data_IF_827671415810
#
_entry.id   IF_827671415810
#
_cell.length_a   1.000
_cell.length_b   1.000
_cell.length_c   1.000
_cell.angle_alpha   90.00
_cell.angle_beta   90.00
_cell.angle_gamma   90.00
#
_symmetry.space_group_name_H-M   'P 1'
#
loop_
_entity.id
_entity.type
_entity.pdbx_description
1 polymer ?
#
# COMPACT_ATOMS: atom_id res chain seq x y z
N UNK A 1 -13.45 -9.24 -37.45
CA UNK A 1 -13.28 -10.31 -36.77
C UNK A 1 -12.34 -10.65 -35.96
N UNK A 2 -11.58 -9.96 -34.89
CA UNK A 2 -10.46 -10.74 -33.82
C UNK A 2 -10.90 -12.40 -33.61
N UNK A 3 -9.88 -12.91 -33.33
CA UNK A 3 -9.92 -14.58 -33.54
C UNK A 3 -9.80 -14.53 -31.59
N UNK A 4 -10.83 -14.77 -31.44
CA UNK A 4 -10.15 -15.33 -29.39
C UNK A 4 -9.67 -16.73 -29.68
N UNK A 5 -8.37 -16.67 -29.09
CA UNK A 5 -7.45 -18.24 -29.61
C UNK A 5 -8.39 -19.00 -28.60
N UNK A 6 -7.96 -20.10 -29.80
CA UNK A 6 -9.16 -21.18 -29.50
C UNK A 6 -8.24 -22.11 -28.25
N UNK A 7 -7.44 -21.57 -27.69
CA UNK A 7 -7.18 -22.08 -25.93
C UNK A 7 -6.52 -20.99 -25.42
N UNK A 8 -6.86 -20.69 -24.09
CA UNK A 8 -6.37 -20.36 -22.84
C UNK A 8 -5.57 -21.12 -22.04
N UNK A 9 -4.24 -20.52 -22.04
CA UNK A 9 -3.25 -20.79 -21.53
C UNK A 9 -2.88 -20.41 -20.35
N UNK A 10 -3.91 -20.60 -18.95
CA UNK A 10 -3.92 -19.86 -17.80
C UNK A 10 -2.60 -20.04 -17.05
N UNK A 11 -1.97 -21.24 -17.35
CA UNK A 11 -0.59 -20.75 -16.36
C UNK A 11 0.20 -20.60 -17.17
N UNK A 12 0.42 -20.43 -18.63
CA UNK A 12 1.15 -19.65 -19.39
C UNK A 12 1.02 -17.83 -19.52
N UNK A 13 -0.03 -17.61 -19.08
CA UNK A 13 -0.58 -16.35 -18.72
C UNK A 13 -0.17 -15.59 -16.95
N UNK A 14 -0.63 -16.59 -16.45
CA UNK A 14 0.28 -16.52 -14.93
C UNK A 14 1.82 -16.18 -14.80
N UNK A 15 2.52 -16.97 -15.82
CA UNK A 15 4.01 -17.34 -15.88
C UNK A 15 4.07 -16.06 -16.35
N UNK A 16 3.75 -15.27 -17.65
CA UNK A 16 4.07 -14.19 -18.17
C UNK A 16 3.61 -12.52 -17.07
N UNK A 17 2.90 -12.97 -16.59
CA UNK A 17 2.05 -12.36 -15.98
C UNK A 17 3.32 -11.54 -14.81
N UNK A 18 3.52 -12.60 -14.25
CA UNK A 18 4.35 -12.68 -12.91
C UNK A 18 5.66 -12.02 -13.46
N UNK A 19 6.40 -12.57 -14.67
CA UNK A 19 7.39 -11.71 -15.29
C UNK A 19 7.56 -10.32 -15.72
N UNK A 20 6.08 -9.69 -16.09
CA UNK A 20 6.04 -8.64 -16.63
C UNK A 20 5.85 -8.02 -15.45
N UNK A 21 4.92 -8.24 -14.02
CA UNK A 21 5.16 -7.70 -13.32
C UNK A 21 6.89 -7.39 -11.95
N UNK A 22 7.43 -8.15 -12.69
CA UNK A 22 8.67 -8.53 -12.12
C UNK A 22 9.95 -7.43 -13.13
N UNK A 23 9.45 -6.73 -14.37
CA UNK A 23 10.53 -6.20 -15.39
C UNK A 23 9.31 -4.41 -14.85
N UNK A 24 8.25 -4.35 -14.60
CA UNK A 24 7.79 -3.36 -13.96
C UNK A 24 8.48 -2.65 -12.43
N UNK A 25 8.86 -3.85 -11.66
CA UNK A 25 8.92 -3.04 -10.71
C UNK A 25 10.91 -2.75 -11.05
N UNK A 26 11.50 -2.93 -11.75
CA UNK A 26 12.41 -2.81 -12.38
C UNK A 26 12.62 -1.64 -13.54
N UNK A 27 11.55 -1.08 -13.48
CA UNK A 27 11.44 0.24 -14.65
C UNK A 27 11.72 -0.65 -16.20
N UNK A 28 11.72 -1.38 -16.12
CA UNK A 28 11.79 -2.35 -17.57
C UNK A 28 10.62 -1.99 -18.49
N UNK A 29 9.60 -0.77 -18.30
CA UNK A 29 8.28 -0.47 -18.87
C UNK A 29 7.72 -1.14 -20.51
N UNK A 30 8.68 -1.24 -21.39
CA UNK A 30 8.15 -1.46 -22.67
C UNK A 30 8.33 -3.15 -22.61
N UNK A 31 9.17 -4.12 -21.58
CA UNK A 31 9.20 -5.20 -21.79
C UNK A 31 7.88 -5.64 -21.27
N UNK A 32 7.49 -4.84 -20.06
CA UNK A 32 6.61 -5.41 -19.02
C UNK A 32 5.34 -5.12 -19.75
N UNK A 33 5.22 -4.18 -20.65
CA UNK A 33 3.45 -4.24 -21.41
C UNK A 33 3.95 -5.13 -22.24
N UNK A 34 4.75 -5.57 -23.26
CA UNK A 34 4.95 -6.73 -24.05
C UNK A 34 4.77 -7.99 -22.94
N UNK A 35 5.27 -8.57 -21.97
CA UNK A 35 4.56 -9.87 -21.45
C UNK A 35 3.84 -9.60 -21.33
N UNK A 36 2.84 -8.53 -20.51
CA UNK A 36 1.73 -8.53 -20.02
C UNK A 36 0.46 -8.80 -21.38
N UNK A 37 1.25 -8.24 -22.51
CA UNK A 37 -0.03 -8.39 -23.70
C UNK A 37 0.51 -9.75 -24.02
N UNK A 38 1.64 -10.38 -24.21
CA UNK A 38 1.64 -11.67 -24.28
C UNK A 38 0.53 -12.51 -23.67
N UNK A 39 0.42 -12.29 -22.20
CA UNK A 39 -0.11 -12.93 -21.08
C UNK A 39 -1.90 -12.68 -21.45
N UNK A 40 -2.00 -11.47 -22.40
CA UNK A 40 -3.89 -11.40 -22.59
C UNK A 40 -3.68 -12.04 -23.68
N UNK A 41 -2.76 -12.38 -24.56
CA UNK A 41 -3.37 -13.11 -25.94
C UNK A 41 -3.19 -14.51 -25.34
N UNK A 42 -2.76 -14.83 -24.27
CA UNK A 42 -2.98 -16.22 -23.96
C UNK A 42 -4.64 -16.52 -22.76
N UNK A 43 -4.50 -15.54 -22.39
CA UNK A 43 -5.84 -15.19 -21.02
C UNK A 43 -6.85 -14.48 -21.19
N UNK A 44 -7.09 -13.38 -22.17
CA UNK A 44 -7.67 -12.33 -22.41
C UNK A 44 -8.87 -12.38 -21.59
N UNK A 45 -9.10 -13.23 -20.99
CA UNK A 45 -10.50 -12.98 -20.00
C UNK A 45 -10.03 -12.50 -18.48
N UNK A 46 -8.46 -12.40 -18.51
CA UNK A 46 -8.06 -11.88 -16.81
C UNK A 46 -8.52 -10.95 -16.91
N UNK A 47 -8.90 -10.15 -15.35
CA UNK A 47 -8.90 -9.02 -15.10
C UNK A 47 -7.54 -8.47 -14.15
N UNK A 48 -6.93 -9.65 -13.96
CA UNK A 48 -5.63 -9.23 -13.20
C UNK A 48 -4.96 -8.53 -13.87
N UNK A 49 -4.72 -9.31 -15.53
CA UNK A 49 -4.00 -9.01 -16.40
C UNK A 49 -4.11 -7.39 -16.60
N UNK A 50 -5.90 -7.03 -17.27
CA UNK A 50 -6.14 -5.68 -17.42
C UNK A 50 -5.65 -4.72 -16.51
N UNK A 51 -5.77 -4.96 -15.28
CA UNK A 51 -5.80 -3.97 -14.11
C UNK A 51 -3.53 -3.64 -13.66
N UNK A 52 -2.47 -5.14 -14.27
CA UNK A 52 -1.81 -4.54 -14.45
C UNK A 52 -1.17 -3.51 -15.74
N UNK A 53 -2.04 -4.02 -16.54
CA UNK A 53 -1.76 -3.07 -17.89
C UNK A 53 -2.10 -1.66 -17.55
N UNK A 54 -3.24 -1.28 -16.73
CA UNK A 54 -3.50 -0.08 -16.59
C UNK A 54 -2.62 0.30 -15.72
N UNK A 55 -2.06 -0.37 -14.56
CA UNK A 55 -0.60 0.30 -14.10
C UNK A 55 0.36 0.69 -14.67
N UNK A 56 1.07 -0.18 -15.54
CA UNK A 56 1.90 0.17 -16.32
C UNK A 56 1.62 1.07 -17.46
N UNK A 57 0.40 1.30 -17.75
CA UNK A 57 0.24 2.37 -18.46
C UNK A 57 0.15 3.80 -17.78
N UNK A 58 0.11 3.84 -16.26
CA UNK A 58 0.23 5.18 -15.79
C UNK A 58 1.88 5.10 -15.72
N UNK A 59 2.48 4.16 -14.71
CA UNK A 59 4.10 4.62 -14.51
C UNK A 59 4.38 4.87 -15.99
N UNK A 60 4.40 4.48 -17.15
CA UNK A 60 4.93 5.28 -18.31
C UNK A 60 4.21 6.71 -18.89
N UNK A 61 3.30 7.25 -18.12
CA UNK A 61 2.68 8.29 -18.27
C UNK A 61 3.24 9.41 -17.28
N UNK A 62 3.86 8.81 -16.32
CA UNK A 62 4.65 9.70 -15.43
C UNK A 62 5.99 9.61 -16.06
N UNK A 63 6.68 8.77 -17.15
CA UNK A 63 8.40 8.68 -17.12
C UNK A 63 8.25 9.80 -18.65
N UNK A 64 7.18 9.55 -19.22
CA UNK A 64 6.70 10.60 -20.30
C UNK A 64 6.63 11.90 -20.19
N UNK A 65 5.84 12.58 -18.94
CA UNK A 65 5.80 13.64 -18.30
C UNK A 65 7.09 14.31 -17.80
N UNK A 66 7.90 13.36 -17.01
CA UNK A 66 9.72 13.78 -16.67
C UNK A 66 10.63 13.83 -18.24
N UNK A 67 10.35 13.25 -18.61
CA UNK A 67 11.42 12.81 -19.82
C UNK A 67 10.57 13.49 -21.43
N UNK A 68 11.46 14.40 -21.78
CA UNK A 68 11.06 15.17 -23.19
C UNK A 68 12.04 14.62 -24.41
N UNK A 69 11.43 14.64 -25.21
CA UNK A 69 11.83 14.31 -26.88
C UNK A 69 13.18 13.63 -26.97
N UNK A 70 12.86 12.00 -27.05
CA UNK A 70 14.08 11.33 -27.74
C UNK A 70 13.06 9.77 -28.35
N UNK A 71 13.97 9.15 -29.28
CA UNK A 71 13.32 7.84 -29.37
C UNK A 71 12.36 6.81 -28.70
N UNK A 72 13.08 6.63 -27.57
CA UNK A 72 12.13 6.06 -26.40
C UNK A 72 11.19 6.21 -25.42
N UNK A 73 10.82 7.89 -25.85
CA UNK A 73 9.56 8.95 -25.75
C UNK A 73 8.90 8.21 -26.74
N UNK A 74 9.15 8.11 -28.15
CA UNK A 74 8.07 7.15 -29.00
C UNK A 74 7.34 5.54 -28.74
N UNK A 75 8.75 5.37 -28.64
CA UNK A 75 8.22 3.46 -27.67
C UNK A 75 7.33 3.55 -26.69
N UNK A 76 7.83 4.44 -25.40
CA UNK A 76 6.80 4.43 -24.36
C UNK A 76 5.63 5.31 -24.47
N UNK A 77 5.25 6.06 -25.61
CA UNK A 77 4.53 6.40 -25.78
C UNK A 77 3.03 5.49 -26.80
N UNK A 78 3.98 4.58 -27.55
CA UNK A 78 3.33 3.58 -28.08
C UNK A 78 2.39 2.39 -27.27
N UNK A 79 3.35 2.12 -26.06
CA UNK A 79 3.50 1.32 -24.54
C UNK A 79 2.47 1.89 -24.12
N UNK A 80 2.11 2.62 -23.42
CA UNK A 80 1.16 3.78 -23.14
C UNK A 80 -0.21 3.93 -23.69
N UNK A 81 0.08 4.02 -25.27
CA UNK A 81 -1.50 4.00 -25.63
C UNK A 81 -1.92 2.43 -25.59
N UNK A 82 -0.65 1.79 -26.06
CA UNK A 82 -1.40 0.29 -26.59
C UNK A 82 -1.77 -0.34 -24.68
N UNK A 83 -1.45 -0.02 -23.74
CA UNK A 83 -1.59 -0.58 -21.67
C UNK A 83 -2.99 0.07 -21.78
N UNK A 84 -3.43 1.93 -22.41
CA UNK A 84 -4.64 2.09 -21.75
C UNK A 84 -5.61 1.50 -23.17
N UNK A 85 -5.11 1.09 -24.58
CA UNK A 85 -6.57 0.55 -25.48
C UNK A 85 -6.62 -0.86 -24.63
N UNK A 86 -6.38 -1.68 -23.99
CA UNK A 86 -6.02 -2.87 -23.26
C UNK A 86 -7.03 -2.77 -22.42
N UNK A 87 -7.18 -1.95 -21.30
CA UNK A 87 -8.06 -1.21 -20.13
C UNK A 87 -9.75 -1.24 -20.67
N UNK A 88 -9.27 -0.15 -21.43
CA UNK A 88 -10.75 0.42 -22.32
C UNK A 88 -11.41 -0.93 -22.84
N UNK A 89 -10.55 -1.94 -23.53
CA UNK A 89 -10.72 -3.13 -24.51
C UNK A 89 -11.44 -4.54 -23.31
N UNK A 90 -11.15 -4.05 -22.29
CA UNK A 90 -11.35 -4.91 -21.12
C UNK A 90 -13.03 -4.65 -20.44
N UNK A 91 -12.76 -2.96 -20.02
CA UNK A 91 -13.94 -2.59 -19.17
C UNK A 91 -15.27 -3.13 -20.64
N UNK A 92 -14.71 -2.93 -21.92
CA UNK A 92 -16.01 -3.17 -22.89
C UNK A 92 -15.78 -4.43 -22.99
N UNK A 93 -15.28 -5.48 -23.24
CA UNK A 93 -15.55 -7.12 -23.09
C UNK A 93 -16.50 -7.33 -21.80
N UNK A 94 -15.90 -6.96 -21.20
CA UNK A 94 -16.93 -7.27 -20.07
C UNK A 94 -18.28 -6.70 -19.54
N UNK A 95 -18.44 -5.36 -20.42
CA UNK A 95 -19.45 -4.80 -19.47
C UNK A 95 -19.43 -3.92 -18.21
N UNK A 96 -18.13 -4.06 -17.90
CA UNK A 96 -17.84 -3.32 -16.77
C UNK A 96 -18.24 -1.52 -16.65
N UNK A 97 -18.86 -2.10 -15.10
CA UNK A 97 -19.64 -0.43 -14.72
C UNK A 97 -19.08 0.78 -15.22
N UNK A 98 -17.87 0.45 -15.36
CA UNK A 98 -16.65 1.69 -14.99
C UNK A 98 -17.12 2.93 -15.03
N UNK A 99 -18.55 3.36 -16.18
CA UNK A 99 -18.74 4.58 -16.44
C UNK A 99 -19.95 4.71 -15.76
N UNK A 100 -20.54 3.57 -15.10
CA UNK A 100 -21.83 4.27 -14.63
C UNK A 100 -22.40 5.01 -13.61
N UNK A 101 -23.46 5.29 -12.81
CA UNK A 101 -23.48 6.23 -11.85
C UNK A 101 -23.09 6.21 -10.62
N UNK A 102 -22.29 4.81 -10.28
CA UNK A 102 -22.13 4.71 -9.62
C UNK A 102 -22.22 2.78 -8.76
N UNK A 103 -22.29 2.95 -7.28
CA UNK A 103 -22.73 1.72 -6.58
C UNK A 103 -24.54 1.50 -6.97
N UNK A 104 -25.38 2.57 -7.12
CA UNK A 104 -26.60 2.45 -7.25
C UNK A 104 -26.98 1.81 -8.16
N UNK A 105 -26.26 1.91 -9.33
CA UNK A 105 -26.78 1.22 -10.83
C UNK A 105 -26.19 -0.36 -10.83
N UNK A 106 -24.86 -0.61 -9.84
CA UNK A 106 -24.49 -1.83 -9.63
C UNK A 106 -25.30 -2.56 -9.09
N UNK A 107 -25.75 -2.19 -8.26
CA UNK A 107 -26.62 -2.90 -7.09
C UNK A 107 -27.51 -3.40 -7.56
N UNK A 108 -28.54 -2.44 -8.47
CA UNK A 108 -29.56 -2.99 -8.79
C UNK A 108 -29.36 -3.65 -10.34
N UNK A 109 -28.57 -3.86 -11.35
CA UNK A 109 -27.91 -4.04 -12.70
C UNK A 109 -27.07 -5.82 -12.55
N UNK A 110 -26.27 -5.74 -11.37
CA UNK A 110 -25.64 -6.79 -11.19
C UNK A 110 -26.15 -8.43 -10.96
N UNK A 111 -27.73 -8.04 -10.09
CA UNK A 111 -28.86 -8.99 -9.85
C UNK A 111 -29.11 -9.71 -10.75
N UNK A 112 -29.61 -8.30 -11.84
CA UNK A 112 -30.34 -9.29 -13.16
C UNK A 112 -29.68 -9.78 -14.19
N UNK A 113 -28.69 -9.22 -14.35
CA UNK A 113 -27.85 -9.69 -14.93
C UNK A 113 -27.05 -11.69 -14.59
N UNK A 114 -27.28 -11.58 -13.38
CA UNK A 114 -26.31 -12.93 -12.64
C UNK A 114 -27.69 -13.92 -12.85
N UNK A 115 -28.93 -13.33 -13.24
CA UNK A 115 -30.16 -14.45 -13.12
C UNK A 115 -30.45 -14.84 -14.64
N UNK A 116 -30.01 -13.63 -15.66
CA UNK A 116 -30.24 -14.06 -16.86
C UNK A 116 -28.84 -14.54 -17.47
N UNK A 117 -27.72 -14.27 -16.68
CA UNK A 117 -26.17 -14.58 -17.68
C UNK A 117 -25.97 -15.43 -17.03
N UNK A 118 -25.95 -15.75 -15.75
CA UNK A 118 -24.90 -16.35 -14.61
C UNK A 118 -23.65 -15.63 -14.16
N UNK A 119 -23.15 -16.36 -13.49
CA UNK A 119 -22.19 -16.20 -12.71
C UNK A 119 -20.88 -15.21 -13.35
N UNK A 120 -20.44 -15.96 -14.30
CA UNK A 120 -19.39 -15.33 -15.47
C UNK A 120 -19.03 -14.08 -15.69
N UNK A 121 -20.73 -13.92 -16.15
CA UNK A 121 -20.67 -12.48 -16.83
C UNK A 121 -20.63 -11.57 -15.69
N UNK A 122 -21.01 -11.90 -14.46
CA UNK A 122 -21.54 -10.77 -13.70
C UNK A 122 -20.40 -10.63 -12.60
N UNK A 123 -19.42 -11.76 -12.30
CA UNK A 123 -18.00 -11.82 -11.75
C UNK A 123 -16.98 -10.95 -12.40
N UNK A 124 -17.04 -11.08 -13.85
CA UNK A 124 -16.02 -10.76 -14.81
C UNK A 124 -16.45 -9.05 -14.73
N UNK A 125 -17.42 -8.72 -14.74
CA UNK A 125 -18.13 -7.42 -14.76
C UNK A 125 -17.69 -6.52 -13.54
N UNK A 126 -18.10 -7.11 -12.53
CA UNK A 126 -17.62 -6.75 -10.61
C UNK A 126 -16.76 -6.18 -10.64
N UNK A 127 -15.47 -7.73 -11.14
CA UNK A 127 -13.72 -7.77 -11.08
C UNK A 127 -13.58 -6.60 -11.82
N UNK A 128 -13.93 -6.24 -13.47
CA UNK A 128 -12.82 -5.39 -13.77
C UNK A 128 -13.55 -3.80 -13.71
N UNK A 129 -14.73 -3.58 -12.68
CA UNK A 129 -15.15 -2.64 -12.62
C UNK A 129 -14.30 -2.08 -11.01
N UNK A 130 -14.69 -3.15 -10.55
CA UNK A 130 -13.68 -2.59 -8.38
C UNK A 130 -12.10 -2.62 -8.95
N UNK A 131 -11.73 -3.21 -9.69
CA UNK A 131 -9.85 -3.01 -10.21
C UNK A 131 -9.40 -1.44 -10.48
N UNK A 132 -10.84 -1.19 -11.59
CA UNK A 132 -10.82 -0.15 -12.33
C UNK A 132 -10.50 1.19 -11.39
N UNK A 133 -11.46 1.08 -10.64
CA UNK A 133 -11.85 2.74 -9.39
C UNK A 133 -10.52 2.55 -8.54
N UNK A 134 -10.20 1.36 -8.23
CA UNK A 134 -9.29 1.31 -6.89
C UNK A 134 -8.01 1.64 -7.28
N UNK A 135 -7.34 1.27 -8.44
CA UNK A 135 -6.44 1.64 -10.06
C UNK A 135 -6.24 3.37 -9.86
N UNK A 136 -7.64 3.73 -10.56
CA UNK A 136 -7.47 4.85 -10.80
C UNK A 136 -7.43 6.38 -9.81
N UNK A 137 -8.13 5.51 -8.50
CA UNK A 137 -8.21 6.09 -7.14
C UNK A 137 -7.13 6.59 -6.95
N UNK A 138 -6.37 5.55 -6.87
CA UNK A 138 -4.74 5.11 -6.51
C UNK A 138 -3.81 6.15 -7.19
N UNK A 139 -3.85 5.87 -8.40
CA UNK A 139 -3.05 6.84 -9.32
C UNK A 139 -3.38 8.61 -9.59
N UNK A 140 -4.69 8.31 -9.45
CA UNK A 140 -5.21 10.18 -9.79
C UNK A 140 -4.50 10.37 -8.07
N UNK A 141 -4.53 9.99 -7.09
CA UNK A 141 -4.16 10.33 -5.87
C UNK A 141 -2.41 10.99 -5.85
N UNK A 142 -1.90 9.70 -6.39
CA UNK A 142 -0.31 9.85 -6.35
C UNK A 142 0.23 10.51 -6.97
N UNK A 143 -0.06 11.29 -8.34
CA UNK A 143 0.18 11.64 -9.57
C UNK A 143 -0.29 12.81 -9.47
N UNK A 144 -1.49 13.01 -9.47
CA UNK A 144 -2.48 14.29 -9.97
C UNK A 144 -2.84 14.81 -8.93
N UNK A 145 -2.63 14.52 -7.17
CA UNK A 145 -3.06 15.25 -6.06
C UNK A 145 -4.70 15.09 -6.06
N UNK A 146 -5.84 14.01 -7.05
CA UNK A 146 -6.70 14.56 -6.80
C UNK A 146 -7.44 13.79 -5.80
N UNK A 147 -7.86 14.56 -5.01
CA UNK A 147 -7.77 13.37 -3.54
C UNK A 147 -9.68 13.55 -3.09
N UNK A 148 -10.00 13.94 -3.69
CA UNK A 148 -11.38 14.43 -3.91
C UNK A 148 -12.38 13.00 -4.55
N UNK A 149 -11.70 13.21 -6.04
CA UNK A 149 -11.90 12.08 -6.79
C UNK A 149 -11.63 10.90 -6.33
N UNK A 150 -10.68 10.45 -5.74
CA UNK A 150 -9.86 9.41 -4.92
C UNK A 150 -10.60 8.84 -4.25
N UNK A 151 -11.07 9.81 -3.39
CA UNK A 151 -12.27 9.48 -2.02
C UNK A 151 -13.55 8.77 -2.72
N UNK A 152 -14.29 9.00 -3.62
CA UNK A 152 -15.24 9.19 -4.80
C UNK A 152 -15.00 7.73 -4.98
N UNK A 153 -13.64 7.36 -5.74
CA UNK A 153 -13.61 6.01 -6.40
C UNK A 153 -13.33 5.10 -5.63
N UNK A 154 -12.85 5.24 -4.29
CA UNK A 154 -12.56 3.69 -3.08
C UNK A 154 -13.62 3.85 -2.65
N UNK A 155 -14.78 4.97 -2.09
CA UNK A 155 -15.75 4.88 -1.57
C UNK A 155 -16.71 4.02 -1.94
N UNK A 156 -17.15 4.48 -3.41
CA UNK A 156 -17.74 3.91 -4.51
C UNK A 156 -17.49 2.03 -4.56
N UNK A 157 -16.08 1.85 -4.62
CA UNK A 157 -15.59 0.14 -4.93
C UNK A 157 -15.71 -0.02 -3.37
N UNK A 158 -15.97 -0.07 -2.19
CA UNK A 158 -16.08 -0.43 -0.94
C UNK A 158 -17.36 -0.25 -0.60
N UNK A 159 -17.87 0.10 -1.08
CA UNK A 159 -19.55 0.34 -1.07
C UNK A 159 -20.42 -1.46 -1.77
N UNK A 160 -19.53 -1.23 -3.21
CA UNK A 160 -19.76 -2.73 -3.85
C UNK A 160 -19.52 -3.51 -3.36
N UNK A 161 -18.40 -3.81 -2.52
CA UNK A 161 -17.54 -4.86 -2.34
C UNK A 161 -18.10 -5.31 -0.69
N UNK A 162 -18.33 -4.33 -0.17
CA UNK A 162 -19.45 -4.82 1.47
C UNK A 162 -20.74 -5.12 1.09
N UNK A 163 -21.70 -4.14 -0.06
CA UNK A 163 -23.00 -4.79 -0.63
C UNK A 163 -22.71 -6.75 -1.09
N UNK A 164 -21.82 -6.69 -2.19
CA UNK A 164 -21.82 -7.94 -2.54
C UNK A 164 -21.22 -9.28 -1.95
N UNK A 165 -20.45 -8.95 -0.88
CA UNK A 165 -20.05 -9.73 0.01
C UNK A 165 -21.17 -10.11 1.34
N UNK A 166 -22.50 -8.53 1.59
CA UNK A 166 -23.62 -9.51 2.17
C UNK A 166 -24.71 -9.77 1.18
N UNK A 167 -24.90 -9.51 -0.06
CA UNK A 167 -25.99 -9.89 -1.19
C UNK A 167 -25.46 -11.81 -1.05
N UNK A 168 -24.40 -12.12 -1.01
CA UNK A 168 -23.67 -13.27 -1.66
C UNK A 168 -22.91 -14.40 -0.51
N UNK A 169 -23.49 -14.18 0.80
CA UNK A 169 -22.61 -14.92 1.84
C UNK A 169 -22.14 -16.17 1.67
N UNK A 170 -22.71 -17.05 1.18
CA UNK A 170 -22.92 -18.68 1.00
C UNK A 170 -22.17 -18.72 -0.49
N UNK A 171 -22.28 -18.07 -1.57
CA UNK A 171 -21.61 -18.41 -2.77
C UNK A 171 -20.25 -18.28 -2.27
N UNK A 172 -19.61 -19.58 -3.11
CA UNK A 172 -18.42 -19.87 -3.24
C UNK A 172 -17.53 -18.94 -3.86
N UNK A 173 -16.35 -18.66 -3.15
CA UNK A 173 -15.19 -17.83 -3.90
C UNK A 173 -15.14 -18.03 -5.92
N UNK A 174 -14.60 -18.80 -5.99
CA UNK A 174 -14.93 -19.66 -7.55
C UNK A 174 -16.35 -19.01 -7.94
N UNK A 175 -17.33 -18.94 -7.65
CA UNK A 175 -18.25 -18.28 -8.33
C UNK A 175 -18.53 -17.00 -8.17
N UNK A 176 -18.45 -16.11 -6.92
CA UNK A 176 -18.61 -14.70 -6.92
C UNK A 176 -17.85 -13.97 -6.88
N UNK A 177 -16.41 -14.64 -6.94
CA UNK A 177 -14.92 -13.59 -7.12
C UNK A 177 -15.03 -13.35 -5.90
N UNK A 178 -12.99 -13.35 -6.22
CA UNK A 178 -11.78 -13.04 -4.87
C UNK A 178 -12.21 -11.76 -4.59
N UNK A 179 -12.72 -11.33 -5.52
CA UNK A 179 -12.74 -9.31 -4.79
C UNK A 179 -13.77 -9.25 -3.63
N UNK A 180 -14.67 -10.40 -3.26
CA UNK A 180 -15.57 -10.09 -2.00
C UNK A 180 -14.82 -11.05 -1.21
N UNK A 181 -13.91 -11.08 -0.73
CA UNK A 181 -13.20 -12.22 -0.07
C UNK A 181 -12.63 -10.61 1.01
N UNK A 182 -12.70 -11.19 2.29
CA UNK A 182 -12.14 -10.08 3.63
C UNK A 182 -10.87 -9.15 2.86
N UNK A 183 -10.13 -10.55 2.58
CA UNK A 183 -8.22 -10.19 2.43
C UNK A 183 -8.24 -9.62 1.18
N UNK A 184 -9.18 -9.10 -0.16
CA UNK A 184 -9.52 -8.44 -1.15
C UNK A 184 -9.73 -6.62 -0.34
N UNK A 185 -10.73 -6.71 0.20
CA UNK A 185 -11.64 -5.41 0.73
C UNK A 185 -10.74 -4.85 1.61
N UNK A 186 -9.86 -6.06 2.48
CA UNK A 186 -8.23 -5.52 3.59
C UNK A 186 -7.47 -4.36 2.41
N UNK A 187 -7.27 -5.36 1.44
CA UNK A 187 -6.40 -4.38 0.43
C UNK A 187 -6.63 -3.10 0.06
N UNK A 188 -8.07 -2.69 -0.38
CA UNK A 188 -8.40 -1.77 -1.30
C UNK A 188 -8.51 -0.93 0.06
N UNK A 189 -8.67 -1.25 1.71
CA UNK A 189 -9.20 -0.19 2.46
C UNK A 189 -7.32 0.05 2.84
N UNK A 190 -6.69 -0.42 2.77
CA UNK A 190 -5.18 -0.16 3.26
C UNK A 190 -4.36 0.65 1.88
N UNK A 191 -4.94 0.95 0.67
CA UNK A 191 -4.59 1.55 -0.28
C UNK A 191 -4.92 2.82 0.32
N UNK A 192 -6.33 2.68 0.38
CA UNK A 192 -7.23 3.90 0.31
C UNK A 192 -6.90 4.27 1.93
N UNK A 193 -6.28 3.79 2.80
CA UNK A 193 -5.73 4.62 3.95
C UNK A 193 -4.39 5.26 3.76
N UNK A 194 -3.73 4.45 3.18
CA UNK A 194 -2.23 5.34 2.47
C UNK A 194 -2.37 6.47 1.69
N UNK A 195 -3.08 6.53 0.77
CA UNK A 195 -3.99 7.79 0.24
C UNK A 195 -4.84 9.10 0.89
N UNK A 196 -5.03 8.42 1.83
CA UNK A 196 -5.82 9.37 2.94
C UNK A 196 -4.34 9.82 3.53
N UNK A 197 -3.92 8.59 4.47
CA UNK A 197 -2.23 9.61 4.93
C UNK A 197 -1.45 11.05 4.15
N UNK A 198 -1.46 10.68 2.46
CA UNK A 198 -0.18 11.08 2.13
C UNK A 198 -1.62 12.10 1.76
N UNK A 199 -2.68 12.45 1.41
CA UNK A 199 -3.53 14.25 1.66
C UNK A 199 -3.09 14.93 2.76
N UNK A 200 -3.54 14.23 3.87
CA UNK A 200 -3.35 14.91 5.26
C UNK A 200 -1.80 15.30 5.20
N UNK A 201 -0.81 14.45 4.97
CA UNK A 201 0.62 14.89 5.23
C UNK A 201 0.96 16.30 3.95
N UNK A 202 0.31 15.96 2.98
CA UNK A 202 0.63 17.07 1.56
C UNK A 202 0.12 18.24 2.33
N UNK A 203 -1.47 17.92 2.25
CA UNK A 203 -2.49 19.29 2.10
C UNK A 203 -2.96 20.01 4.04
N UNK A 204 -2.87 18.94 4.81
CA UNK A 204 -3.23 18.77 5.91
C UNK A 204 -4.36 18.48 5.72
N UNK A 205 -5.55 18.32 7.49
CA UNK A 205 -6.39 17.17 7.74
C UNK A 205 -7.84 18.71 7.09
N UNK A 206 -7.45 18.23 5.45
CA UNK A 206 -8.58 19.43 4.46
C UNK A 206 -9.91 18.70 3.74
N UNK A 207 -9.16 17.60 3.00
CA UNK A 207 -10.15 16.64 2.41
C UNK A 207 -10.07 15.62 3.20
N UNK A 208 -9.37 15.15 3.80
CA UNK A 208 -9.73 13.61 5.03
C UNK A 208 -9.03 14.14 6.19
N UNK A 209 -9.66 13.98 7.57
CA UNK A 209 -9.49 14.25 8.88
C UNK A 209 -8.34 13.18 10.02
N UNK A 210 -7.55 13.86 10.80
CA UNK A 210 -7.18 12.56 11.41
C UNK A 210 -8.17 11.24 12.02
N UNK A 211 -9.29 11.77 12.20
CA UNK A 211 -10.45 10.82 13.09
C UNK A 211 -10.79 9.94 11.95
N UNK A 212 -11.14 9.88 10.86
CA UNK A 212 -11.24 9.35 9.10
C UNK A 212 -10.25 8.52 9.41
N UNK A 213 -8.73 8.60 9.13
CA UNK A 213 -7.33 7.99 9.57
C UNK A 213 -7.31 6.82 10.57
N UNK A 214 -7.59 7.23 11.44
CA UNK A 214 -7.97 6.57 12.92
C UNK A 214 -8.82 5.57 12.59
N UNK A 215 -9.99 6.10 12.57
CA UNK A 215 -11.01 4.99 12.36
C UNK A 215 -11.13 4.21 11.21
N UNK A 216 -10.89 4.30 9.79
CA UNK A 216 -10.23 3.10 9.00
C UNK A 216 -8.66 2.64 9.51
N UNK A 217 -8.02 3.03 10.14
CA UNK A 217 -6.63 2.09 10.01
C UNK A 217 -7.13 1.05 11.57
N UNK A 218 -8.13 1.62 12.71
CA UNK A 218 -8.22 0.49 13.51
C UNK A 218 -9.27 -0.46 13.36
N UNK A 219 -10.38 0.29 12.09
CA UNK A 219 -10.81 -1.18 11.14
C UNK A 219 -10.18 -2.26 10.49
N UNK A 220 -9.03 -1.84 9.76
CA UNK A 220 -7.90 -3.02 9.55
C UNK A 220 -7.47 -3.80 10.42
N UNK A 221 -6.80 -3.01 11.56
CA UNK A 221 -5.92 -3.68 12.71
C UNK A 221 -7.18 -5.16 13.04
N UNK A 222 -8.57 -4.57 13.15
CA UNK A 222 -9.44 -5.42 13.79
C UNK A 222 -9.88 -6.28 13.12
N UNK A 223 -10.13 -6.02 11.90
CA UNK A 223 -10.06 -7.16 10.92
C UNK A 223 -8.96 -8.66 11.01
N UNK A 224 -7.91 -7.51 10.45
CA UNK A 224 -6.87 -8.88 10.74
C UNK A 224 -6.71 -9.24 11.83
N UNK A 225 -6.77 -8.96 13.17
CA UNK A 225 -6.84 -9.57 14.21
C UNK A 225 -7.93 -10.77 14.24
N UNK A 226 -9.35 -9.95 14.14
CA UNK A 226 -10.61 -11.39 13.76
C UNK A 226 -10.36 -11.92 12.69
N UNK A 227 -9.43 -12.01 11.49
CA UNK A 227 -9.12 -13.29 10.27
C UNK A 227 -8.03 -13.87 10.41
N UNK A 228 -7.75 -15.12 11.86
CA UNK A 228 -6.48 -16.12 12.00
C UNK A 228 -6.07 -16.41 10.91
N UNK A 229 -4.71 -16.14 10.40
CA UNK A 229 -4.10 -16.86 9.33
C UNK A 229 -3.74 -18.21 9.93
N UNK A 230 -4.44 -18.96 10.49
CA UNK A 230 -4.20 -20.74 11.05
C UNK A 230 -4.93 -21.70 10.10
N UNK A 231 -5.88 -20.84 8.94
CA UNK A 231 -5.95 -21.60 7.72
C UNK A 231 -5.46 -21.99 6.50
N UNK A 232 -4.20 -21.25 6.61
CA UNK A 232 -3.61 -21.29 5.32
C UNK A 232 -2.17 -22.47 5.21
N UNK A 233 -2.29 -22.64 4.40
CA UNK A 233 -1.22 -23.66 3.87
C UNK A 233 0.56 -22.75 4.15
N UNK A 234 1.26 -23.59 4.88
CA UNK A 234 3.08 -23.06 4.86
C UNK A 234 3.58 -22.36 3.67
N UNK A 235 3.29 -22.68 2.42
CA UNK A 235 3.63 -22.46 1.54
C UNK A 235 3.19 -21.04 1.07
N UNK A 236 2.05 -20.65 1.64
CA UNK A 236 1.36 -19.29 1.21
C UNK A 236 1.66 -18.25 2.54
N UNK A 237 3.19 -18.15 2.37
CA UNK A 237 3.74 -17.29 3.35
C UNK A 237 3.72 -15.76 3.20
N UNK A 238 4.08 -15.86 1.29
CA UNK A 238 3.80 -14.44 0.60
C UNK A 238 2.76 -13.68 0.62
N UNK A 239 1.50 -14.72 0.63
CA UNK A 239 -0.23 -14.19 0.87
C UNK A 239 -0.17 -13.69 1.91
N UNK A 240 0.64 -14.47 3.19
CA UNK A 240 -0.26 -14.11 4.56
C UNK A 240 0.59 -12.77 4.77
N UNK A 241 1.75 -12.31 3.89
CA UNK A 241 2.45 -11.42 4.03
C UNK A 241 1.94 -10.07 3.66
N UNK A 242 1.06 -10.48 2.39
CA UNK A 242 0.41 -9.30 1.54
C UNK A 242 -0.88 -8.55 1.96
N UNK A 243 -1.53 -9.68 2.72
CA UNK A 243 -3.13 -9.66 2.89
C UNK A 243 -3.07 -9.46 4.30
N UNK A 244 -2.26 -9.63 5.20
CA UNK A 244 -2.45 -10.18 6.68
C UNK A 244 -0.96 -9.04 7.35
N UNK A 245 -0.22 -9.47 7.39
CA UNK A 245 0.89 -8.42 8.28
C UNK A 245 1.33 -7.55 7.42
N UNK A 246 1.34 -6.73 6.38
CA UNK A 246 1.74 -5.69 5.80
C UNK A 246 0.64 -5.03 6.02
N UNK A 247 -0.84 -5.09 5.65
CA UNK A 247 -1.98 -4.47 5.71
C UNK A 247 -2.20 -4.04 7.65
N UNK A 248 -1.98 -4.38 8.46
CA UNK A 248 -1.74 -4.38 10.00
C UNK A 248 -0.47 -3.42 9.96
N UNK A 249 0.53 -3.98 9.73
CA UNK A 249 1.83 -2.97 9.99
C UNK A 249 1.46 -1.45 8.97
N UNK A 250 0.87 -1.72 8.06
CA UNK A 250 0.76 0.07 7.26
C UNK A 250 -0.63 0.61 8.67
N UNK A 251 -1.38 -0.18 8.74
CA UNK A 251 -2.35 0.95 9.92
C UNK A 251 -2.25 1.20 10.91
N UNK A 252 -0.94 0.38 11.61
CA UNK A 252 -0.66 1.17 13.02
C UNK A 252 0.76 1.98 12.80
N UNK A 253 1.35 1.94 11.73
CA UNK A 253 2.22 3.11 11.52
C UNK A 253 1.31 4.31 11.19
N UNK A 254 0.23 4.32 10.63
CA UNK A 254 -0.52 5.33 10.34
C UNK A 254 -1.42 5.85 11.37
N UNK A 255 -1.52 4.73 12.06
CA UNK A 255 -2.19 4.95 13.82
C UNK A 255 -0.82 5.75 14.28
N UNK A 256 0.63 5.72 14.58
CA UNK A 256 1.57 6.11 15.03
C UNK A 256 1.45 7.24 14.51
N UNK A 257 1.63 7.85 13.51
CA UNK A 257 1.75 8.94 12.69
C UNK A 257 0.75 10.10 12.87
N UNK A 258 -0.55 9.51 12.74
CA UNK A 258 -1.42 10.13 13.08
C UNK A 258 -1.39 11.20 14.79
N UNK A 259 -1.24 10.34 15.60
CA UNK A 259 -1.16 10.20 17.09
C UNK A 259 0.22 11.16 17.28
N UNK A 260 1.50 11.35 16.59
CA UNK A 260 2.35 11.79 17.13
C UNK A 260 2.28 13.72 15.94
N UNK A 261 1.42 12.98 14.97
CA UNK A 261 0.84 14.60 14.31
C UNK A 261 0.22 15.17 15.36
N UNK A 262 -1.01 15.02 16.11
CA UNK A 262 -1.86 15.53 16.85
C UNK A 262 -0.99 16.23 18.45
N UNK A 263 0.30 15.39 18.61
CA UNK A 263 1.16 15.91 19.55
C UNK A 263 1.58 16.96 19.30
N UNK A 264 2.31 17.58 17.72
CA UNK A 264 2.98 18.12 16.99
C UNK A 264 2.18 19.67 17.47
N UNK A 265 1.01 19.09 17.04
CA UNK A 265 -0.10 20.43 16.29
C UNK A 265 -0.45 20.57 17.87
N UNK A 266 -0.44 20.06 18.85
CA UNK A 266 -1.21 20.10 20.34
C UNK A 266 -0.16 21.54 21.01
N UNK A 267 -0.95 21.90 22.33
CA UNK A 267 -0.19 23.44 22.86
C UNK A 267 1.33 23.10 23.49
N UNK A 268 2.07 23.47 23.41
CA UNK A 268 3.35 23.12 24.68
C UNK A 268 3.37 22.83 26.10
N UNK A 269 1.80 23.43 25.88
CA UNK A 269 1.77 23.05 27.60
C UNK A 269 0.39 22.05 28.02
N UNK A 270 0.19 21.64 26.84
CA UNK A 270 -0.93 20.19 27.08
C UNK A 270 -0.24 18.89 27.93
N UNK A 271 -1.13 19.08 28.88
CA UNK A 271 -0.72 17.64 30.02
C UNK A 271 -0.85 16.37 28.61
N UNK A 272 -1.40 16.59 28.04
CA UNK A 272 -1.63 14.89 27.04
C UNK A 272 -1.04 14.56 25.62
N UNK A 273 0.14 16.04 25.32
CA UNK A 273 1.32 15.90 24.59
C UNK A 273 1.80 14.87 24.54
N UNK A 274 2.90 14.35 25.49
CA UNK A 274 3.72 13.37 26.23
C UNK A 274 2.88 11.84 26.29
N UNK A 275 1.90 11.84 26.84
CA UNK A 275 0.88 10.34 26.80
C UNK A 275 0.61 10.40 25.34
N UNK A 276 0.20 11.28 24.56
CA UNK A 276 -0.24 10.86 22.86
C UNK A 276 1.24 10.98 22.19
N UNK A 277 2.26 11.20 22.33
CA UNK A 277 3.91 10.51 21.83
C UNK A 277 4.10 9.59 22.32
N UNK A 278 3.70 9.25 23.85
CA UNK A 278 4.18 7.68 24.03
C UNK A 278 3.28 6.79 23.47
N UNK A 279 1.76 7.24 23.22
CA UNK A 279 0.77 5.93 22.17
C UNK A 279 1.37 5.97 21.03
N UNK A 280 1.86 7.04 20.51
CA UNK A 280 2.50 6.97 18.86
C UNK A 280 3.39 6.24 18.69
N UNK A 281 4.44 6.07 19.74
CA UNK A 281 5.53 5.30 19.80
C UNK A 281 5.16 3.60 19.82
N UNK A 282 4.42 3.16 21.05
CA UNK A 282 3.67 1.78 20.62
C UNK A 282 3.21 1.40 19.90
N UNK A 283 2.38 2.06 18.73
CA UNK A 283 2.07 2.27 17.50
C UNK A 283 3.35 1.64 16.35
N UNK A 284 3.98 2.54 16.80
CA UNK A 284 4.95 2.37 15.15
C UNK A 284 6.24 1.08 15.78
N UNK A 285 5.98 0.69 17.09
CA UNK A 285 6.60 -0.89 17.99
C UNK A 285 6.01 -1.93 17.32
N UNK A 286 4.39 -1.80 17.13
CA UNK A 286 3.83 -2.58 17.04
C UNK A 286 3.93 -2.82 15.52
N UNK A 287 3.83 -1.91 14.46
CA UNK A 287 3.55 -2.03 13.17
C UNK A 287 5.38 -2.51 12.98
N UNK A 288 6.35 -1.78 13.50
CA UNK A 288 7.19 -2.74 13.23
C UNK A 288 7.42 -4.40 13.40
N UNK A 289 6.86 -5.01 14.48
CA UNK A 289 6.49 -6.08 14.26
C UNK A 289 5.72 -6.92 13.33
N UNK A 290 4.92 -5.84 12.71
CA UNK A 290 4.37 -6.68 11.94
C UNK A 290 4.74 -6.87 10.76
N UNK A 291 6.31 -6.06 10.35
CA UNK A 291 6.83 -6.34 9.26
C UNK A 291 8.20 -7.42 9.32
N UNK A 292 8.62 -8.28 8.35
CA UNK A 292 9.96 -8.98 8.55
C UNK A 292 10.89 -7.93 8.89
N UNK A 293 12.06 -8.82 9.23
CA UNK A 293 13.32 -7.71 10.12
C UNK A 293 14.03 -7.54 8.52
N UNK A 294 13.84 -8.09 7.68
CA UNK A 294 14.52 -7.49 6.76
C UNK A 294 13.94 -7.03 5.58
N UNK A 295 12.71 -5.88 5.75
CA UNK A 295 11.68 -4.98 5.52
C UNK A 295 12.22 -3.21 5.80
N UNK A 296 12.32 -2.87 4.70
CA UNK A 296 12.91 -1.50 5.55
C UNK A 296 11.57 -0.62 6.20
N UNK A 297 10.12 -0.92 5.82
CA UNK A 297 9.20 -0.86 6.72
C UNK A 297 9.42 -1.06 8.34
N UNK A 298 10.16 -2.06 8.17
CA UNK A 298 9.99 -2.58 9.59
C UNK A 298 11.07 -1.71 10.16
N UNK A 299 12.79 -1.24 10.01
CA UNK A 299 13.79 -0.06 10.33
C UNK A 299 12.99 1.02 10.41
N UNK A 300 12.46 1.49 9.46
CA UNK A 300 11.70 2.99 9.18
C UNK A 300 10.75 2.64 10.80
N UNK A 301 10.11 1.81 10.90
CA UNK A 301 9.09 2.24 12.03
C UNK A 301 9.88 2.15 12.97
N UNK A 302 11.10 0.83 12.99
CA UNK A 302 11.57 1.21 14.59
C UNK A 302 12.43 2.61 15.17
N UNK A 303 12.88 3.08 13.88
CA UNK A 303 13.57 4.87 14.16
C UNK A 303 12.31 5.74 14.21
N UNK A 304 11.19 5.66 13.68
CA UNK A 304 9.99 6.35 14.27
C UNK A 304 9.46 6.77 16.11
N UNK A 305 9.51 4.96 16.15
CA UNK A 305 9.28 4.74 17.63
C UNK A 305 10.58 5.26 18.30
N UNK A 306 11.68 5.03 18.09
CA UNK A 306 13.07 5.59 18.63
C UNK A 306 12.75 7.24 18.84
N UNK A 307 12.38 7.99 17.76
CA UNK A 307 12.45 9.38 17.66
C UNK A 307 11.19 9.74 18.45
N UNK A 308 10.28 9.18 18.79
CA UNK A 308 9.13 9.30 19.79
C UNK A 308 9.47 9.26 20.73
N UNK A 309 10.31 7.77 21.12
CA UNK A 309 10.83 7.79 22.98
C UNK A 309 11.63 9.10 22.97
N UNK A 310 12.69 9.79 22.20
CA UNK A 310 13.27 10.72 22.60
C UNK A 310 12.47 11.99 22.30
N UNK A 311 11.63 12.01 21.73
CA UNK A 311 10.64 13.41 22.13
C UNK A 311 9.94 13.60 22.81
N UNK A 312 9.07 12.50 23.33
CA UNK A 312 8.39 12.14 24.67
C UNK A 312 9.23 12.68 26.21
N UNK A 313 10.29 12.90 26.18
CA UNK A 313 11.36 13.69 26.77
C UNK A 313 11.44 13.16 28.34
N UNK A 314 10.49 11.48 28.47
CA UNK A 314 10.51 11.05 29.52
C UNK A 314 10.77 9.34 29.82
N UNK A 315 11.62 8.86 28.43
CA UNK A 315 12.62 7.86 28.57
C UNK A 315 13.68 7.76 28.52
N UNK A 316 14.30 6.79 29.60
CA UNK A 316 16.10 6.54 30.19
C UNK A 316 16.21 6.27 28.97
N UNK A 317 18.19 6.66 28.89
CA UNK A 317 18.73 6.44 27.55
C UNK A 317 18.93 4.65 27.77
N UNK A 318 19.03 3.96 29.05
CA UNK A 318 19.05 2.35 28.91
C UNK A 318 18.11 1.68 28.05
N UNK A 319 16.65 2.30 27.76
CA UNK A 319 15.98 2.03 26.88
C UNK A 319 15.83 2.20 25.19
N UNK A 320 16.30 3.51 25.23
CA UNK A 320 16.51 4.31 23.45
C UNK A 320 17.86 3.86 23.13
N UNK A 321 18.83 3.80 23.89
CA UNK A 321 19.97 2.98 23.97
C UNK A 321 20.03 1.38 23.01
N UNK A 322 18.83 0.82 24.08
CA UNK A 322 18.61 -0.60 23.52
C UNK A 322 17.43 -0.74 22.01
N UNK A 323 17.20 0.49 21.38
CA UNK A 323 16.33 0.45 20.81
C UNK A 323 17.66 0.82 19.45
N UNK A 324 18.22 1.63 20.08
CA UNK A 324 19.15 1.75 18.37
C UNK A 324 19.60 0.41 18.22
N UNK A 325 20.53 -0.19 19.85
CA UNK A 325 20.55 -1.62 18.66
C UNK A 325 19.93 -2.25 17.83
N UNK A 326 18.80 -2.37 18.00
CA UNK A 326 17.82 -3.38 17.76
C UNK A 326 17.69 -2.52 15.78
N UNK A 327 17.49 -1.52 15.92
CA UNK A 327 17.68 -0.81 14.31
C UNK A 327 18.66 -1.20 13.82
N UNK A 328 19.91 -1.03 14.32
CA UNK A 328 20.97 -1.32 13.39
C UNK A 328 21.40 -2.75 12.96
N UNK A 329 20.92 -3.57 14.02
CA UNK A 329 20.68 -5.24 13.85
C UNK A 329 19.57 -5.30 12.77
N UNK A 330 18.53 -4.68 12.64
CA UNK A 330 17.57 -4.78 11.76
C UNK A 330 18.15 -4.29 10.41
N UNK A 331 18.84 -3.08 10.22
CA UNK A 331 19.16 -2.64 9.19
C UNK A 331 20.22 -3.60 8.08
N UNK A 332 21.09 -4.27 8.89
CA UNK A 332 22.10 -5.20 8.66
C UNK A 332 20.93 -5.83 7.52
N UNK A 333 20.06 -6.94 8.17
CA UNK A 333 19.05 -7.40 7.56
C UNK A 333 18.41 -7.05 6.22
N UNK A 334 17.68 -5.90 6.15
CA UNK A 334 16.90 -4.65 5.53
C UNK A 334 18.17 -3.93 3.73
N UNK A 335 19.09 -3.71 4.05
CA UNK A 335 19.86 -3.08 3.16
C UNK A 335 20.55 -4.39 2.18
N UNK A 336 20.44 -5.47 2.80
CA UNK A 336 21.30 -6.96 1.33
C UNK A 336 19.53 -6.51 0.29
N UNK A 337 18.26 -6.37 0.78
CA UNK A 337 17.31 -6.21 -0.20
C UNK A 337 17.11 -4.89 -0.61
N UNK A 338 17.15 -4.14 0.45
CA UNK A 338 16.13 -2.87 0.08
C UNK A 338 17.55 -1.47 -0.46
N UNK A 339 19.20 -2.10 -0.44
CA UNK A 339 20.34 -1.56 -0.72
C UNK A 339 20.37 -0.59 -1.88
N UNK A 340 19.78 -0.40 -2.71
CA UNK A 340 19.19 0.46 -3.83
C UNK A 340 18.44 1.67 -4.14
N UNK A 341 19.28 2.51 -4.22
CA UNK A 341 18.27 3.87 -4.27
C UNK A 341 16.69 3.79 -4.74
N UNK A 342 15.87 4.47 -4.30
CA UNK A 342 15.99 5.60 -3.48
C UNK A 342 15.78 5.13 -2.29
N UNK A 343 15.11 3.95 -1.97
CA UNK A 343 14.99 3.29 -0.04
C UNK A 343 16.36 3.05 -0.20
N UNK A 344 17.60 2.11 -0.16
CA UNK A 344 18.62 2.15 0.45
C UNK A 344 19.68 3.41 0.78
N UNK A 345 18.88 4.83 0.17
CA UNK A 345 20.00 6.23 0.33
C UNK A 345 18.94 6.50 1.49
N UNK A 346 17.92 6.48 1.54
CA UNK A 346 16.72 6.51 3.23
C UNK A 346 17.62 5.87 4.30
N UNK A 347 17.59 4.83 4.33
CA UNK A 347 17.70 3.86 5.29
C UNK A 347 19.46 4.30 6.15
N UNK A 348 20.23 4.39 4.71
CA UNK A 348 21.24 4.76 5.84
C UNK A 348 21.25 5.98 5.99
N UNK A 349 20.62 7.31 5.90
CA UNK A 349 20.22 8.15 6.38
C UNK A 349 20.15 8.39 7.61
N UNK A 350 18.71 7.29 7.91
CA UNK A 350 17.92 7.31 9.04
C UNK A 350 19.21 6.36 9.98
N UNK A 351 19.96 5.43 9.42
CA UNK A 351 20.81 4.81 10.38
C UNK A 351 21.99 6.04 11.23
N UNK A 352 22.42 6.87 10.00
CA UNK A 352 24.00 7.90 10.33
C UNK A 352 22.66 8.69 11.40
N UNK A 353 21.54 9.08 11.49
CA UNK A 353 20.99 9.59 12.55
C UNK A 353 21.44 8.81 14.08
N UNK A 354 20.65 7.48 13.63
CA UNK A 354 20.73 6.17 15.21
C UNK A 354 22.17 6.44 15.89
N UNK A 355 23.21 6.30 14.54
CA UNK A 355 24.44 6.45 15.11
C UNK A 355 25.30 7.06 15.74
N UNK A 356 24.49 8.78 15.02
CA UNK A 356 24.99 9.91 15.70
C UNK A 356 25.05 9.85 17.03
N UNK A 357 23.71 9.37 17.59
CA UNK A 357 22.73 9.69 18.64
C UNK A 357 23.57 8.78 19.74
N UNK A 358 23.57 7.48 19.42
CA UNK A 358 24.20 6.38 19.76
C UNK A 358 25.27 6.78 20.44
N UNK A 359 26.63 7.23 18.97
CA UNK A 359 28.02 7.49 19.78
C UNK A 359 27.67 8.66 20.66
N UNK A 360 27.06 9.66 20.72
CA UNK A 360 27.02 10.86 21.57
C UNK A 360 27.14 10.58 22.84
N UNK A 361 26.14 9.68 23.02
CA UNK A 361 25.69 9.24 24.53
C UNK A 361 26.29 8.00 25.32
N UNK A 362 26.89 7.09 24.40
CA UNK A 362 28.34 6.03 24.59
C UNK A 362 28.96 6.69 25.24
N UNK A 363 29.42 7.98 24.76
CA UNK A 363 30.77 8.91 24.82
C UNK A 363 30.75 9.80 26.21
N UNK A 364 29.10 10.20 26.27
CA UNK A 364 29.13 11.23 27.53
C UNK A 364 28.72 10.50 28.76
N UNK A 365 28.48 8.79 28.57
CA UNK A 365 28.42 7.72 29.67
C UNK A 365 29.41 7.58 30.04
N UNK A 366 30.83 7.23 28.70
CA UNK A 366 32.03 6.80 29.14
C UNK A 366 32.63 8.06 30.10
N UNK A 367 32.12 9.31 29.80
CA UNK A 367 32.97 10.89 30.54
C UNK A 367 32.34 10.79 31.78
N UNK A 368 31.41 9.92 32.14
CA UNK A 368 30.52 10.50 33.54
C UNK A 368 29.48 10.95 33.65
N UNK A 369 29.69 12.30 32.41
CA UNK A 369 28.50 13.45 32.10
C UNK A 369 27.13 12.81 32.31
N UNK A 370 26.69 11.50 31.59
CA UNK A 370 25.17 10.84 32.25
C UNK A 370 25.36 9.17 32.45
N UNK A 371 24.49 8.76 32.94
CA UNK A 371 24.41 7.08 33.44
C UNK A 371 22.93 7.16 32.73
N UNK A 372 22.76 5.34 32.43
CA UNK A 372 22.28 4.47 31.73
C UNK A 372 20.41 4.96 32.11
N UNK A 373 19.84 5.57 33.15
CA UNK A 373 18.77 6.05 33.40
C UNK A 373 18.52 7.75 33.85
N UNK A 374 20.15 8.31 33.24
CA UNK A 374 19.54 9.68 32.42
C UNK A 374 18.52 9.43 31.45
N UNK A 375 17.58 11.05 31.28
CA UNK A 375 16.46 10.63 30.50
C UNK A 375 16.89 11.10 28.79
N UNK A 376 16.48 10.52 27.99
CA UNK A 376 17.45 10.46 26.38
C UNK A 376 17.24 12.24 26.08
N UNK A 377 18.03 13.10 25.55
CA UNK A 377 17.66 13.79 24.59
C UNK A 377 16.94 13.00 22.94
N UNK A 378 17.12 14.70 21.73
CA UNK A 378 16.69 14.07 21.07
C UNK A 378 17.17 13.75 20.16
N UNK A 379 16.75 12.84 18.77
CA UNK A 379 17.65 12.13 17.81
C UNK A 379 17.96 13.34 17.10
N UNK A 380 19.42 13.24 16.27
CA UNK A 380 19.62 14.30 15.34
C UNK A 380 18.50 14.91 14.08
N UNK A 381 18.61 16.20 13.62
CA UNK A 381 17.64 16.08 12.20
C UNK A 381 18.35 15.30 11.31
N UNK A 382 17.61 15.17 10.40
CA UNK A 382 18.05 14.76 8.86
C UNK A 382 19.11 16.05 7.97
N UNK A 383 19.88 15.33 8.05
CA UNK A 383 21.35 16.22 7.01
C UNK A 383 20.62 16.50 5.48
N UNK A 384 19.69 17.78 5.83
CA UNK A 384 18.85 18.18 4.45
C UNK A 384 20.21 18.13 3.07
#
# INVERSE_FOLDING_TARGET
>A
MSQVPDRIDVAKAERLRVEGNELFRRGEYLAAVQKLTEALDNNPTDAALHANCAEISAAISEYLDVSWDGEESAELKAAYTKARARRAAASHLYRGWVESEGPTSIKKEAPERLEAEGWNSVRAALDVTIRIWVFTAWHRSQHLGHFDFSRKMFMNALEVLEWGRNQWPDIPMKDRGFIFERRFIRSVKTIFLETMQESVYRYGPTEFTYEELIQLAEDIVNDVNSDTVSTLPSDMLLHSLAYWLYPKGTALSVLGWTYLQKAIHSSPGDLQRTPTIRKASQYYLSAAKSFPEDEESHVRCLVKALECMCTAGTVPLKQTLSLCKTVRDAFDQAIEIWGAPPYGDTLRELLDRVKEFEDKYRRLILEGKCTLDTISGRLPEARG
#
